data_IF_857438458684
#
_entry.id   IF_857438458684
#
_cell.length_a   1.000
_cell.length_b   1.000
_cell.length_c   1.000
_cell.angle_alpha   90.00
_cell.angle_beta   90.00
_cell.angle_gamma   90.00
#
_symmetry.space_group_name_H-M   'P 1'
#
loop_
_entity.id
_entity.type
_entity.pdbx_description
1 polymer ?
#
# COMPACT_ATOMS: atom_id res chain seq x y z
N UNK A 1 10.65 -6.50 -25.66
CA UNK A 1 9.83 -5.74 -24.51
C UNK A 1 10.83 -5.56 -23.77
N UNK A 2 10.59 -3.98 -23.16
CA UNK A 2 11.66 -3.36 -22.30
C UNK A 2 11.81 -4.13 -21.30
N UNK A 3 12.35 -4.15 -20.49
CA UNK A 3 12.93 -4.81 -19.35
C UNK A 3 13.24 -3.39 -18.26
N UNK A 4 13.26 -2.30 -19.01
CA UNK A 4 13.92 -1.29 -18.43
C UNK A 4 12.48 -0.36 -17.39
N UNK A 5 11.32 -1.20 -17.07
CA UNK A 5 10.28 -0.56 -16.94
C UNK A 5 9.39 -1.40 -15.98
N UNK A 6 10.28 -2.28 -15.24
CA UNK A 6 9.95 -2.97 -14.38
C UNK A 6 10.69 -3.20 -12.91
N UNK A 7 10.38 -2.15 -12.31
CA UNK A 7 10.69 -1.89 -10.71
C UNK A 7 9.69 -2.98 -9.72
N UNK A 8 10.42 -3.72 -9.69
CA UNK A 8 10.31 -5.14 -8.83
C UNK A 8 10.64 -4.64 -7.16
N UNK A 9 9.66 -4.48 -6.26
CA UNK A 9 8.96 -4.27 -4.76
C UNK A 9 9.02 -5.89 -4.07
N UNK A 10 9.68 -5.86 -2.89
CA UNK A 10 9.78 -7.26 -2.42
C UNK A 10 9.17 -7.03 -0.71
N UNK A 11 8.10 -7.58 -0.48
CA UNK A 11 7.49 -7.47 0.75
C UNK A 11 7.62 -8.20 1.96
N UNK A 12 7.78 -8.45 2.83
CA UNK A 12 7.91 -9.71 3.96
C UNK A 12 6.57 -9.56 4.58
N UNK A 13 6.10 -10.68 4.57
CA UNK A 13 4.92 -10.73 5.46
C UNK A 13 5.22 -11.92 6.25
N UNK A 14 4.39 -12.30 7.49
CA UNK A 14 5.02 -12.60 8.49
C UNK A 14 4.31 -13.94 7.99
N UNK A 15 4.27 -14.94 8.85
CA UNK A 15 3.61 -16.33 8.76
C UNK A 15 1.79 -16.44 9.10
N UNK A 16 1.46 -15.42 9.87
CA UNK A 16 -0.45 -15.45 10.40
C UNK A 16 -0.47 -14.18 9.44
N UNK A 17 -0.09 -13.36 9.09
CA UNK A 17 -0.71 -12.97 7.83
C UNK A 17 -1.21 -13.28 6.79
N UNK A 18 0.02 -14.08 6.46
CA UNK A 18 -0.21 -14.78 5.24
C UNK A 18 -0.97 -16.11 4.84
N UNK A 19 -1.16 -16.64 6.30
CA UNK A 19 -2.41 -17.73 6.41
C UNK A 19 -3.34 -17.13 6.37
N UNK A 20 -3.55 -15.94 7.17
CA UNK A 20 -5.17 -14.74 7.06
C UNK A 20 -5.64 -14.32 5.27
N UNK A 21 -4.26 -14.15 4.92
CA UNK A 21 -4.02 -13.91 3.43
C UNK A 21 -4.75 -15.09 2.64
N UNK A 22 -4.58 -16.40 2.92
CA UNK A 22 -5.18 -17.17 1.78
C UNK A 22 -6.25 -17.41 2.10
N UNK A 23 -7.27 -17.31 3.46
CA UNK A 23 -8.18 -17.96 3.67
C UNK A 23 -9.47 -16.95 2.73
N UNK A 24 -8.65 -15.73 3.17
CA UNK A 24 -9.40 -14.24 2.58
C UNK A 24 -10.09 -14.58 1.12
N UNK A 25 -8.25 -15.00 0.31
CA UNK A 25 -8.47 -14.93 -0.77
C UNK A 25 -9.28 -16.23 -1.52
N UNK A 26 -9.69 -17.32 -0.37
CA UNK A 26 -10.25 -18.37 -0.96
C UNK A 26 -11.55 -18.04 -0.87
N UNK A 27 -11.85 -17.40 0.41
CA UNK A 27 -13.26 -17.00 0.57
C UNK A 27 -14.03 -16.20 -0.76
N UNK A 28 -13.27 -15.50 -1.53
CA UNK A 28 -13.10 -13.83 -2.28
C UNK A 28 -13.06 -14.57 -3.87
N UNK A 29 -12.89 -16.26 -3.75
CA UNK A 29 -12.22 -16.49 -5.24
C UNK A 29 -11.38 -16.22 -5.81
N UNK A 30 -9.94 -15.57 -5.19
CA UNK A 30 -8.60 -15.23 -5.92
C UNK A 30 -7.68 -15.45 -5.79
N UNK A 31 -6.86 -14.76 -6.45
CA UNK A 31 -5.14 -15.60 -5.69
C UNK A 31 -5.14 -14.61 -4.82
N UNK A 32 -4.02 -15.22 -4.12
CA UNK A 32 -3.32 -14.46 -2.71
C UNK A 32 -2.58 -13.48 -3.56
N UNK A 33 -1.77 -13.55 -4.58
CA UNK A 33 -1.07 -12.64 -5.18
C UNK A 33 -1.97 -11.94 -5.75
N UNK A 34 -3.48 -11.70 -5.82
CA UNK A 34 -4.20 -10.92 -6.40
C UNK A 34 -4.34 -9.95 -5.20
N UNK A 35 -5.01 -10.15 -4.23
CA UNK A 35 -5.01 -9.59 -3.23
C UNK A 35 -3.90 -8.79 -2.35
N UNK A 36 -2.62 -9.17 -2.78
CA UNK A 36 -1.45 -8.27 -2.06
C UNK A 36 -1.19 -7.02 -3.51
N UNK A 37 -1.51 -7.50 -4.49
CA UNK A 37 -1.77 -6.61 -5.47
C UNK A 37 -2.47 -5.26 -5.36
N UNK A 38 -3.86 -5.45 -4.54
CA UNK A 38 -4.45 -4.64 -5.03
C UNK A 38 -4.58 -3.59 -3.67
N UNK A 39 -4.13 -4.79 -2.26
CA UNK A 39 -3.87 -3.71 -1.42
C UNK A 39 -2.67 -2.80 -1.32
N UNK A 40 -1.51 -3.47 -1.94
CA UNK A 40 -0.29 -2.61 -2.37
C UNK A 40 -0.27 -1.31 -3.50
N UNK A 41 -1.55 -1.69 -3.89
CA UNK A 41 -1.87 -0.42 -5.62
C UNK A 41 -1.70 0.37 -5.11
N UNK A 42 -1.93 1.23 -4.38
CA UNK A 42 -2.29 2.61 -3.83
C UNK A 42 -0.85 2.77 -3.16
N UNK A 43 -0.29 2.51 -2.38
CA UNK A 43 1.05 2.58 -1.54
C UNK A 43 1.86 2.81 -2.62
N UNK A 44 2.39 1.55 -3.95
CA UNK A 44 3.32 1.72 -4.52
C UNK A 44 2.89 2.99 -5.04
N UNK A 45 1.89 3.16 -6.06
CA UNK A 45 1.49 4.34 -6.77
C UNK A 45 2.13 6.12 -6.06
N UNK A 46 1.81 6.02 -4.75
CA UNK A 46 2.50 6.94 -3.76
C UNK A 46 4.06 7.15 -3.71
N UNK A 47 4.52 5.62 -3.24
CA UNK A 47 5.86 5.75 -3.54
C UNK A 47 6.44 6.06 -4.93
N UNK A 48 5.84 5.92 -6.09
CA UNK A 48 6.12 6.26 -7.16
C UNK A 48 5.80 7.71 -7.72
N UNK A 49 5.07 8.04 -6.82
CA UNK A 49 5.16 9.79 -6.91
C UNK A 49 5.89 10.55 -6.44
N UNK A 50 6.47 10.13 -5.31
CA UNK A 50 7.77 10.60 -3.80
C UNK A 50 8.74 10.40 -5.36
N UNK A 51 9.68 9.46 -5.17
CA UNK A 51 10.22 8.90 -5.87
C UNK A 51 10.71 10.04 -7.15
N UNK A 52 9.35 10.17 -7.83
CA UNK A 52 9.29 10.63 -9.14
C UNK A 52 9.62 12.13 -9.31
N UNK A 53 9.06 13.03 -8.09
CA UNK A 53 9.44 13.93 -7.53
C UNK A 53 10.87 14.45 -7.20
N UNK A 54 11.88 13.81 -7.17
CA UNK A 54 13.21 14.13 -7.38
C UNK A 54 13.64 14.70 -7.92
N UNK A 55 14.81 15.20 -8.44
CA UNK A 55 15.54 16.14 -9.21
C UNK A 55 16.77 14.75 -9.39
N UNK A 56 16.83 15.01 -10.82
CA UNK A 56 17.65 13.23 -11.09
C UNK A 56 19.21 13.33 -10.18
N UNK A 57 19.47 14.53 -9.68
CA UNK A 57 20.37 14.43 -8.75
C UNK A 57 19.98 14.99 -7.59
N UNK A 58 19.63 14.29 -6.24
CA UNK A 58 18.99 15.18 -5.25
C UNK A 58 19.95 15.32 -4.56
N UNK A 59 19.76 16.76 -3.92
CA UNK A 59 20.49 16.68 -3.06
C UNK A 59 20.06 16.80 -0.97
N UNK A 60 20.88 16.08 0.11
CA UNK A 60 20.55 15.69 0.99
C UNK A 60 18.96 16.48 1.55
N UNK A 61 18.93 17.61 1.29
CA UNK A 61 17.93 18.44 1.81
C UNK A 61 16.69 18.19 1.24
N UNK A 62 16.90 17.84 -0.55
CA UNK A 62 15.61 17.60 -1.39
C UNK A 62 15.06 16.37 -0.69
N UNK A 63 15.91 15.15 -0.25
CA UNK A 63 16.29 13.89 0.39
C UNK A 63 15.41 13.90 1.69
N UNK A 64 15.87 14.91 2.58
CA UNK A 64 15.22 15.32 3.50
C UNK A 64 14.05 15.55 3.80
N UNK A 65 13.63 16.52 2.89
CA UNK A 65 11.82 17.16 2.66
C UNK A 65 11.25 16.19 1.98
N UNK A 66 11.29 15.07 1.09
CA UNK A 66 11.03 14.03 0.78
C UNK A 66 10.41 13.07 1.82
N UNK A 67 11.61 12.79 2.91
CA UNK A 67 11.22 11.62 3.91
C UNK A 67 9.83 12.05 4.58
N UNK A 68 10.42 13.72 5.09
CA UNK A 68 9.31 14.23 6.27
C UNK A 68 7.99 14.42 5.69
N UNK A 69 8.01 14.58 4.28
CA UNK A 69 6.76 15.18 3.30
C UNK A 69 6.34 13.26 2.76
N UNK A 70 6.65 12.36 3.15
CA UNK A 70 6.57 11.12 2.74
C UNK A 70 6.10 10.43 4.34
N UNK A 71 6.21 10.49 5.46
CA UNK A 71 5.63 10.54 6.64
C UNK A 71 4.28 11.30 7.13
N UNK A 72 4.00 12.66 6.48
CA UNK A 72 2.89 12.93 6.77
C UNK A 72 1.90 12.67 5.65
N UNK A 73 2.41 12.00 4.15
CA UNK A 73 1.25 11.44 3.61
C UNK A 73 1.02 10.18 3.90
N UNK A 74 1.79 9.45 4.00
CA UNK A 74 1.55 8.08 5.08
C UNK A 74 0.78 7.91 6.26
N UNK A 75 1.16 9.05 7.35
CA UNK A 75 -0.51 8.85 8.24
C UNK A 75 -1.58 9.53 7.94
N UNK A 76 -1.63 10.07 6.84
CA UNK A 76 -3.15 10.74 6.68
C UNK A 76 -3.72 9.65 5.60
N UNK A 77 -2.84 8.75 4.67
CA UNK A 77 -3.14 7.38 4.23
C UNK A 77 -4.10 6.60 5.01
N UNK A 78 -3.05 6.45 6.63
CA UNK A 78 -3.42 5.14 7.29
C UNK A 78 -4.52 5.76 7.98
N UNK A 79 -4.66 6.86 8.39
CA UNK A 79 -5.80 7.58 8.79
C UNK A 79 -7.33 7.39 8.15
N UNK A 80 -7.07 7.79 6.86
CA UNK A 80 -8.01 7.53 5.61
C UNK A 80 -8.62 5.94 5.82
N UNK A 81 -8.14 5.14 5.88
CA UNK A 81 -8.36 3.43 5.43
C UNK A 81 -8.45 3.16 7.13
N UNK A 82 -8.43 3.58 8.36
CA UNK A 82 -8.97 3.02 9.33
C UNK A 82 -9.98 4.09 9.51
N UNK A 83 -10.51 4.84 8.96
CA UNK A 83 -12.17 5.98 8.88
C UNK A 83 -12.75 4.67 7.89
N UNK A 84 -12.50 4.70 6.71
CA UNK A 84 -13.43 3.89 6.13
C UNK A 84 -13.55 2.56 6.44
N UNK A 85 -12.37 1.87 7.48
CA UNK A 85 -12.74 0.30 8.00
C UNK A 85 -13.87 0.71 9.07
N UNK A 86 -13.71 1.68 9.78
CA UNK A 86 -14.73 2.13 10.80
C UNK A 86 -15.93 2.01 10.38
N UNK A 87 -16.19 2.98 8.95
CA UNK A 87 -17.66 2.76 8.48
C UNK A 87 -18.11 1.33 8.47
N UNK A 88 -17.48 0.77 7.59
CA UNK A 88 -17.50 -0.65 7.36
C UNK A 88 -18.34 -1.56 8.47
N UNK A 89 -17.68 -1.06 9.33
CA UNK A 89 -17.97 -1.75 10.74
C UNK A 89 -19.02 -1.56 11.00
N UNK A 90 -19.62 -0.43 10.90
CA UNK A 90 -21.27 0.17 11.48
C UNK A 90 -21.81 0.04 10.53
N UNK A 91 -21.62 -0.02 8.92
CA UNK A 91 -23.08 -0.90 8.23
C UNK A 91 -22.73 -2.07 8.32
N UNK A 92 -21.89 -3.19 9.05
CA UNK A 92 -22.17 -4.37 9.05
C UNK A 92 -22.94 -4.98 10.27
N UNK A 93 -23.46 -4.17 11.09
CA UNK A 93 -23.85 -4.16 12.48
C UNK A 93 -25.57 -3.80 12.31
N UNK A 94 -25.73 -3.13 10.86
CA UNK A 94 -27.32 -2.95 10.89
C UNK A 94 -28.10 -3.92 9.86
N UNK A 95 -27.73 -5.29 10.05
CA UNK A 95 -28.17 -6.02 8.97
C UNK A 95 -28.10 -7.60 10.44
N UNK A 96 -29.04 -7.61 11.25
CA UNK A 96 -29.60 -8.60 12.09
C UNK A 96 -30.33 -8.71 12.49
#
# INVERSE_FOLDING_TARGET
>A
MNADLLARATFVIDRATSEQLTAVAAKLGVSRSALVRDVLAEPVELMHRWVSSLPPEPTPEAATALLERMGTEMEEWIDSKSAQLDLLKRDGHGNA
#
